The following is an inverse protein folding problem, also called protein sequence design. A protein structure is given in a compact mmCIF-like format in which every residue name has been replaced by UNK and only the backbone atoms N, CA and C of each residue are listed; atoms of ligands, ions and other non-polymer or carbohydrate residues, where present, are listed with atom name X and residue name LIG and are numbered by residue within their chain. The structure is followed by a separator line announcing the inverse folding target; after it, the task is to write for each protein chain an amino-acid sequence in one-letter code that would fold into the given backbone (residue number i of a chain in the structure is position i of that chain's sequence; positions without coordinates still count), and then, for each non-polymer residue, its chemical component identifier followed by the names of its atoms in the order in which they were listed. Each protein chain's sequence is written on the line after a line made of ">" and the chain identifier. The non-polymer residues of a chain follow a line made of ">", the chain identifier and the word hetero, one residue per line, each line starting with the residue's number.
data_IF_373996266594
#
_entry.id   IF_373996266594
#
_cell.length_a   1.000
_cell.length_b   1.000
_cell.length_c   1.000
_cell.angle_alpha   90.00
_cell.angle_beta   90.00
_cell.angle_gamma   90.00
#
_symmetry.space_group_name_H-M   'P 1'
#
loop_
_entity.id
_entity.type
_entity.pdbx_description
1 polymer ?
#
# COMPACT_ATOMS: atom_id res chain seq x y z
N UNK A 1 1.93 -11.32 15.93
CA UNK A 1 0.83 -11.24 14.96
C UNK A 1 1.50 -10.10 14.35
N UNK A 2 1.82 -10.29 12.87
CA UNK A 2 2.13 -9.25 12.36
C UNK A 2 1.20 -7.87 12.19
N UNK A 3 1.52 -6.71 12.43
CA UNK A 3 0.77 -5.50 11.99
C UNK A 3 1.11 -4.57 10.93
N UNK A 4 0.07 -4.35 10.21
CA UNK A 4 0.00 -3.69 8.88
C UNK A 4 -1.18 -2.55 9.04
N UNK A 5 -0.79 -0.80 8.90
CA UNK A 5 -1.50 -0.30 8.63
C UNK A 5 -2.12 0.75 7.43
N UNK A 6 -3.04 0.26 6.88
CA UNK A 6 -3.20 1.45 5.46
C UNK A 6 -3.94 2.46 5.74
N UNK A 7 -3.19 4.02 5.16
CA UNK A 7 -4.33 5.17 5.19
C UNK A 7 -4.48 5.11 3.72
N UNK A 8 -5.91 5.36 4.54
CA UNK A 8 -6.75 6.03 3.36
C UNK A 8 -7.07 7.41 3.63
N UNK A 9 -7.74 7.70 2.44
CA UNK A 9 -7.62 9.53 2.33
C UNK A 9 -8.73 9.64 1.24
N UNK A 10 -9.47 10.71 1.46
CA UNK A 10 -10.40 10.62 0.20
C UNK A 10 -9.78 10.67 -1.11
N UNK A 11 -10.31 9.81 -1.90
CA UNK A 11 -10.04 9.42 -3.95
C UNK A 11 -9.09 8.98 -3.75
N UNK A 12 -8.91 7.59 -2.53
CA UNK A 12 -8.35 6.53 -2.70
C UNK A 12 -8.80 5.85 -3.51
N UNK A 13 -8.42 4.80 -4.32
CA UNK A 13 -8.96 3.68 -5.22
C UNK A 13 -8.89 2.47 -4.77
N UNK A 14 -10.36 2.01 -5.01
CA UNK A 14 -11.40 1.23 -4.32
C UNK A 14 -10.45 -0.04 -3.98
N UNK A 15 -10.12 -0.98 -5.55
CA UNK A 15 -9.19 -2.54 -5.29
C UNK A 15 -8.18 -2.18 -4.70
N UNK A 16 -6.96 -1.15 -5.24
CA UNK A 16 -5.90 -1.14 -4.95
C UNK A 16 -5.91 -1.39 -3.24
N UNK A 17 -6.63 -0.47 -2.58
CA UNK A 17 -7.13 -0.16 -1.07
C UNK A 17 -7.73 -2.08 -0.65
N UNK A 18 -8.78 -2.39 -0.81
CA UNK A 18 -9.54 -3.25 -0.24
C UNK A 18 -9.16 -4.66 -0.59
N UNK A 19 -8.61 -5.00 -1.63
CA UNK A 19 -7.92 -5.93 -1.99
C UNK A 19 -7.23 -6.55 -1.19
N UNK A 20 -5.59 -5.73 -0.80
CA UNK A 20 -4.48 -6.10 0.32
C UNK A 20 -5.39 -6.35 1.75
N UNK A 21 -6.49 -5.25 2.17
CA UNK A 21 -6.94 -6.03 3.29
C UNK A 21 -7.81 -7.02 3.66
N UNK A 22 -7.99 -7.08 2.83
CA UNK A 22 -9.18 -8.86 2.19
C UNK A 22 -8.06 -9.54 2.66
N UNK A 23 -6.99 -9.95 1.88
CA UNK A 23 -6.18 -10.98 1.70
C UNK A 23 -4.90 -10.81 2.39
N UNK A 24 -4.64 -10.10 3.42
CA UNK A 24 -4.05 -9.57 4.45
C UNK A 24 -4.53 -10.43 5.79
N UNK A 25 -5.96 -9.81 5.87
CA UNK A 25 -6.46 -9.95 6.54
C UNK A 25 -7.11 -11.70 6.94
N UNK A 26 -7.43 -12.36 5.89
CA UNK A 26 -7.39 -13.38 5.64
C UNK A 26 -6.42 -14.59 6.03
N UNK A 27 -5.02 -14.23 5.56
CA UNK A 27 -3.38 -14.32 5.89
C UNK A 27 -3.54 -14.42 7.44
N UNK A 28 -4.27 -14.29 8.16
CA UNK A 28 -3.80 -13.63 9.59
C UNK A 28 -3.42 -12.50 10.24
N UNK A 29 -2.67 -11.56 9.31
CA UNK A 29 -2.20 -10.05 9.98
C UNK A 29 -3.16 -9.59 10.20
N UNK A 30 -2.93 -8.33 11.32
CA UNK A 30 -3.41 -7.91 12.00
C UNK A 30 -3.37 -6.76 11.17
N UNK A 31 -4.47 -6.04 10.71
CA UNK A 31 -4.75 -4.62 9.52
C UNK A 31 -5.87 -4.22 10.08
N UNK A 32 -5.16 -2.81 10.39
CA UNK A 32 -5.61 -1.85 10.63
C UNK A 32 -5.95 -0.57 9.72
N UNK A 33 -7.24 0.04 9.10
CA UNK A 33 -7.34 0.91 8.59
C UNK A 33 -7.42 2.10 8.71
N UNK A 34 -6.61 2.92 8.72
CA UNK A 34 -6.37 4.71 8.94
C UNK A 34 -6.94 5.45 8.40
N UNK A 35 -8.04 6.16 8.78
CA UNK A 35 -8.55 7.61 7.95
C UNK A 35 -7.52 8.76 8.40
N UNK A 36 -6.99 9.37 7.00
CA UNK A 36 -6.33 10.85 7.42
C UNK A 36 -6.73 11.69 7.84
N UNK A 37 -8.21 11.71 8.12
CA UNK A 37 -8.88 13.00 8.24
C UNK A 37 -9.49 12.86 9.59
N UNK A 38 -10.36 14.04 10.30
CA UNK A 38 -10.68 14.00 11.54
C UNK A 38 -12.21 13.39 11.28
N UNK A 39 -12.29 12.51 10.60
CA UNK A 39 -13.57 11.36 10.50
C UNK A 39 -13.45 10.19 10.22
N UNK A 40 -13.91 8.81 10.53
CA UNK A 40 -13.49 7.59 10.27
C UNK A 40 -13.85 7.61 9.09
N UNK A 41 -14.94 8.03 8.51
CA UNK A 41 -15.51 8.01 6.88
C UNK A 41 -14.96 8.39 5.92
N UNK A 42 -13.98 7.67 4.89
CA UNK A 42 -13.69 8.34 3.44
C UNK A 42 -14.42 7.92 2.61
N UNK A 43 -13.98 8.88 1.85
CA UNK A 43 -14.52 8.14 0.18
C UNK A 43 -13.80 8.18 -0.43
N UNK A 44 -14.05 6.86 -1.34
CA UNK A 44 -13.34 6.81 -2.58
C UNK A 44 -13.23 7.35 -4.22
N UNK A 45 -12.32 7.28 -5.06
CA UNK A 45 -12.37 8.13 -6.50
C UNK A 45 -13.47 7.42 -6.66
N UNK A 46 -14.20 6.35 -6.41
CA UNK A 46 -15.73 6.23 -7.38
C UNK A 46 -16.63 6.39 -6.66
N UNK A 47 -16.65 7.02 -5.23
CA UNK A 47 -17.68 7.09 -4.34
C UNK A 47 -18.15 6.05 -3.36
N UNK A 48 -17.39 5.11 -3.42
CA UNK A 48 -17.54 4.00 -2.21
C UNK A 48 -17.32 4.67 -1.20
N UNK A 49 -18.21 4.87 0.29
CA UNK A 49 -17.63 5.48 1.51
C UNK A 49 -17.55 3.90 2.29
N UNK A 50 -16.24 3.95 3.08
CA UNK A 50 -15.83 3.29 3.72
C UNK A 50 -15.95 3.80 5.43
N UNK A 51 -15.86 3.22 6.29
CA UNK A 51 -15.58 3.18 7.56
C UNK A 51 -14.02 2.95 8.00
N UNK A 52 -12.67 3.96 8.20
CA UNK A 52 -11.86 3.70 8.57
C UNK A 52 -12.29 3.12 10.09
N UNK A 53 -10.91 1.55 10.65
CA UNK A 53 -10.81 1.55 11.84
C UNK A 53 -10.24 2.05 13.19
N UNK A 54 -9.65 3.06 12.32
CA UNK A 54 -9.03 4.28 13.49
C UNK A 54 -9.17 5.21 12.93
N UNK A 55 -8.89 6.77 13.20
CA UNK A 55 -8.39 7.88 12.12
C UNK A 55 -6.72 8.01 13.16
N UNK A 56 -6.03 8.88 12.53
CA UNK A 56 -4.73 8.90 12.15
C UNK A 56 -4.21 9.58 13.67
N UNK A 57 -5.11 10.38 14.23
CA UNK A 57 -4.87 10.85 15.72
C UNK A 57 -4.45 9.91 16.38
N UNK A 58 -5.37 9.22 16.50
CA UNK A 58 -5.69 7.55 17.42
C UNK A 58 -4.75 6.74 17.27
N UNK A 59 -3.84 6.47 16.27
CA UNK A 59 -2.51 5.64 16.30
C UNK A 59 -1.25 5.95 16.48
N UNK A 60 -0.56 4.86 17.03
CA UNK A 60 0.66 4.65 17.11
C UNK A 60 1.37 3.46 16.30
N UNK A 61 2.12 4.41 15.51
CA UNK A 61 2.21 3.42 14.17
C UNK A 61 3.95 3.04 14.70
N UNK A 62 4.47 3.39 15.65
CA UNK A 62 5.44 2.46 16.13
C UNK A 62 6.49 1.16 16.09
N UNK A 63 4.72 0.82 16.06
CA UNK A 63 4.95 -1.16 15.85
C UNK A 63 4.65 -1.83 14.37
N UNK A 64 4.52 -0.68 13.76
CA UNK A 64 4.41 -1.48 12.29
C UNK A 64 4.94 -2.26 11.80
N UNK A 65 4.79 -3.33 10.97
CA UNK A 65 5.61 -4.40 10.40
C UNK A 65 5.26 -3.89 9.06
N UNK A 66 4.97 -3.21 8.49
CA UNK A 66 4.05 -2.97 7.01
C UNK A 66 3.24 -1.17 7.34
N UNK A 67 3.68 -0.34 6.65
CA UNK A 67 3.19 0.74 6.25
C UNK A 67 2.48 0.60 4.62
N UNK A 68 0.97 0.70 4.59
CA UNK A 68 0.92 0.66 2.91
C UNK A 68 0.19 1.76 2.37
N UNK A 69 0.29 2.28 1.52
CA UNK A 69 0.22 3.62 0.67
C UNK A 69 -1.30 3.09 -0.58
N UNK A 70 -2.52 3.36 -0.25
CA UNK A 70 -3.21 3.12 -1.72
C UNK A 70 -3.06 3.84 -2.80
N UNK A 71 -3.21 3.61 -4.21
CA UNK A 71 -3.35 5.03 -4.96
C UNK A 71 -4.46 5.44 -5.11
N UNK A 72 -5.15 5.81 -6.36
CA UNK A 72 -6.09 6.88 -6.58
C UNK A 72 -5.91 7.86 -6.33
N UNK A 73 -6.63 8.74 -7.51
CA UNK A 73 -6.44 10.62 -7.14
C UNK A 73 -7.73 11.07 -6.77
N UNK A 74 -7.83 11.88 -6.02
CA UNK A 74 -6.53 12.65 -5.26
C UNK A 74 -6.07 11.80 -4.05
N UNK A 75 -6.50 11.00 -3.69
CA UNK A 75 -6.25 9.85 -2.46
C UNK A 75 -4.60 10.36 -2.08
N UNK A 76 -3.50 9.83 -2.88
CA UNK A 76 -2.40 9.48 -2.82
C UNK A 76 -1.58 11.29 -2.81
N UNK A 77 -2.33 11.93 -3.48
CA UNK A 77 -1.89 13.45 -2.77
C UNK A 77 -2.40 13.62 -1.87
N UNK A 78 -3.38 13.39 -0.95
CA UNK A 78 -4.33 13.60 0.11
C UNK A 78 -2.83 13.22 1.18
N UNK A 79 -2.75 12.15 0.54
CA UNK A 79 -1.72 11.21 1.53
C UNK A 79 -0.55 12.03 1.22
N UNK A 80 -0.10 12.08 0.80
CA UNK A 80 1.68 13.29 0.60
C UNK A 80 1.49 14.81 1.20
N UNK A 81 0.36 15.17 1.22
CA UNK A 81 -0.39 16.96 1.59
C UNK A 81 -0.55 16.54 3.42
N UNK A 82 -0.50 15.53 3.67
CA UNK A 82 -0.63 14.82 5.03
C UNK A 82 0.96 14.60 6.13
N UNK A 83 1.29 16.08 6.60
CA UNK A 83 2.70 15.90 7.09
C UNK A 83 2.99 14.79 7.72
N UNK A 84 1.98 14.25 8.82
CA UNK A 84 2.53 12.79 9.76
C UNK A 84 2.44 11.16 9.05
N UNK A 85 1.59 11.51 8.02
CA UNK A 85 1.79 10.35 6.97
C UNK A 85 2.97 10.28 6.61
N UNK A 86 3.52 11.41 6.04
CA UNK A 86 4.86 11.50 5.41
C UNK A 86 5.94 11.19 6.41
N UNK A 87 6.13 11.93 7.72
CA UNK A 87 7.04 11.66 9.19
C UNK A 87 7.02 9.83 9.01
N UNK A 88 5.62 9.29 9.51
CA UNK A 88 5.66 7.93 9.56
C UNK A 88 5.88 7.10 8.52
N UNK A 89 6.03 7.37 6.95
CA UNK A 89 6.40 6.41 6.56
C UNK A 89 8.24 6.54 6.50
N UNK A 90 8.53 8.34 6.27
CA UNK A 90 10.13 8.14 6.30
C UNK A 90 10.54 7.64 7.49
N UNK A 91 10.08 7.31 8.59
CA UNK A 91 10.60 6.77 9.90
C UNK A 91 10.68 5.30 9.59
N UNK A 92 9.48 4.74 9.01
CA UNK A 92 9.22 3.52 8.92
C UNK A 92 10.26 2.97 8.16
N UNK A 93 10.83 3.16 6.81
CA UNK A 93 11.53 3.12 5.82
C UNK A 93 12.89 3.18 6.63
N UNK A 94 13.19 4.01 7.53
CA UNK A 94 14.38 4.36 7.95
C UNK A 94 14.85 3.30 9.06
N UNK A 95 13.83 2.85 9.78
CA UNK A 95 14.10 1.84 10.76
C UNK A 95 14.01 0.63 9.73
N UNK A 96 13.83 0.33 8.75
CA UNK A 96 14.13 -0.93 8.02
C UNK A 96 13.21 -1.41 7.77
N UNK A 97 12.05 -0.76 8.30
CA UNK A 97 10.47 -1.77 8.28
C UNK A 97 9.95 -1.45 6.87
N UNK A 98 8.70 -2.69 6.74
CA UNK A 98 8.27 -2.41 5.27
C UNK A 98 6.99 -1.05 4.67
N UNK A 99 7.44 -0.56 3.38
CA UNK A 99 6.67 0.30 3.22
C UNK A 99 5.91 -0.31 1.94
N UNK A 100 5.19 -0.39 1.45
CA UNK A 100 4.05 -0.64 0.42
C UNK A 100 3.40 0.38 -0.28
N UNK A 101 3.14 0.66 -1.47
CA UNK A 101 2.49 1.72 -2.12
C UNK A 101 2.18 0.90 -3.30
N UNK A 102 1.01 1.49 -3.88
CA UNK A 102 0.59 0.98 -5.34
C UNK A 102 0.07 1.88 -6.24
N UNK A 103 0.08 2.02 -7.73
CA UNK A 103 -0.36 3.16 -8.84
C UNK A 103 0.56 4.12 -8.21
N UNK A 104 -0.13 5.12 -7.98
CA UNK A 104 -0.24 6.79 -8.42
C UNK A 104 0.96 6.87 -7.06
N UNK A 105 0.77 6.06 -5.71
CA UNK A 105 1.25 6.45 -4.63
C UNK A 105 2.81 6.48 -4.93
N UNK A 106 3.65 5.33 -5.43
CA UNK A 106 5.21 5.19 -5.64
C UNK A 106 5.98 6.47 -6.08
N UNK A 107 4.84 7.24 -6.99
CA UNK A 107 5.78 7.95 -7.63
C UNK A 107 5.41 9.49 -7.03
N UNK A 108 3.85 9.80 -6.39
CA UNK A 108 3.41 10.88 -5.86
C UNK A 108 3.86 10.80 -4.15
N UNK A 109 3.98 9.66 -3.34
CA UNK A 109 4.64 9.97 -1.86
C UNK A 109 5.76 9.13 -1.83
N UNK A 110 6.43 7.84 -2.24
CA UNK A 110 7.53 7.79 -2.02
C UNK A 110 8.86 7.88 -2.91
N UNK A 111 8.44 8.26 -4.15
CA UNK A 111 9.35 9.17 -5.36
C UNK A 111 9.91 10.06 -4.19
N UNK A 112 8.61 11.48 -4.16
CA UNK A 112 8.77 12.75 -3.30
C UNK A 112 9.60 12.50 -1.88
N UNK A 113 9.36 11.34 -1.52
CA UNK A 113 10.06 11.41 0.15
C UNK A 113 11.28 11.29 -0.26
N UNK A 114 12.20 10.71 -1.30
CA UNK A 114 13.16 10.10 -1.17
C UNK A 114 13.38 8.84 -1.11
N UNK A 115 12.69 8.30 -0.58
CA UNK A 115 12.26 6.93 -0.07
C UNK A 115 13.19 5.99 -1.36
N UNK A 116 12.60 6.01 -2.32
CA UNK A 116 12.94 5.45 -4.08
C UNK A 116 14.30 5.49 -4.34
N UNK A 117 15.21 6.31 -3.07
CA UNK A 117 16.63 6.86 -4.12
C UNK A 117 17.81 5.41 -4.45
N UNK A 118 18.25 4.77 -5.86
CA UNK A 118 18.42 4.18 -5.84
C UNK A 118 18.32 2.52 -5.93
N UNK A 119 16.69 2.52 -6.09
CA UNK A 119 16.09 1.54 -5.88
C UNK A 119 15.42 0.97 -7.18
N UNK A 120 14.83 -0.13 -7.36
CA UNK A 120 13.94 -0.50 -8.52
C UNK A 120 12.69 -0.19 -7.88
N UNK A 121 11.98 0.25 -8.73
CA UNK A 121 10.10 0.86 -7.96
C UNK A 121 9.57 0.89 -9.43
N UNK A 122 7.75 0.15 -9.59
CA UNK A 122 6.98 0.57 -10.45
C UNK A 122 6.05 1.46 -9.98
N UNK A 123 5.19 1.87 -10.60
CA UNK A 123 4.07 3.13 -10.46
C UNK A 123 2.85 2.38 -11.92
N UNK A 124 1.73 3.79 -11.50
CA UNK A 124 0.97 3.27 -12.69
C UNK A 124 1.51 4.55 -13.86
N UNK A 125 1.38 4.08 -15.09
CA UNK A 125 1.77 4.58 -16.49
C UNK A 125 1.18 5.98 -16.07
N UNK A 126 2.44 7.01 -16.18
CA UNK A 126 1.96 8.24 -16.24
C UNK A 126 2.46 9.06 -15.08
N UNK A 127 3.08 8.30 -14.13
CA UNK A 127 3.60 8.55 -12.78
C UNK A 127 5.18 8.30 -12.66
N UNK A 128 6.02 7.78 -14.04
CA UNK A 128 7.23 7.68 -13.78
C UNK A 128 8.10 8.21 -13.31
N UNK A 129 7.63 9.82 -13.63
CA UNK A 129 8.88 10.80 -13.74
C UNK A 129 8.64 11.24 -12.32
N UNK A 130 7.95 10.89 -11.40
CA UNK A 130 7.78 10.92 -9.78
C UNK A 130 8.64 9.77 -9.26
N UNK A 131 9.14 9.05 -9.87
CA UNK A 131 9.94 7.77 -9.10
C UNK A 131 11.23 8.46 -9.25
N UNK A 132 11.66 9.68 -8.26
CA UNK A 132 12.95 10.50 -8.27
C UNK A 132 13.76 9.69 -7.63
N UNK A 133 15.24 9.38 -8.32
CA UNK A 133 16.34 8.53 -8.02
C UNK A 133 15.83 7.20 -8.61
N UNK A 134 14.76 6.42 -8.35
CA UNK A 134 14.58 5.01 -9.01
C UNK A 134 14.88 4.51 -10.42
N UNK A 135 15.21 3.48 -10.29
CA UNK A 135 15.32 2.98 -11.80
C UNK A 135 13.59 2.02 -11.84
N UNK A 136 12.75 2.40 -13.21
CA UNK A 136 11.56 1.90 -13.42
C UNK A 136 11.47 0.57 -13.54
N UNK A 137 10.90 -0.39 -13.29
CA UNK A 137 10.90 -1.58 -13.97
C UNK A 137 10.14 -1.77 -15.20
N UNK A 138 8.64 -1.03 -14.92
CA UNK A 138 7.70 -1.98 -15.59
C UNK A 138 6.48 -2.77 -15.33
N UNK A 139 7.05 -3.92 -13.95
CA UNK A 139 6.84 -5.15 -13.50
C UNK A 139 5.45 -4.96 -13.08
N UNK A 140 4.39 -5.45 -12.76
CA UNK A 140 3.35 -5.46 -12.34
C UNK A 140 3.35 -4.95 -10.42
N UNK A 141 4.45 -5.93 -10.12
CA UNK A 141 4.60 -5.59 -8.69
C UNK A 141 6.56 -5.94 -8.56
N UNK A 142 7.51 -4.81 -7.87
CA UNK A 142 8.32 -4.69 -7.51
C UNK A 142 8.86 -4.59 -6.25
N UNK A 143 9.35 -5.32 -6.01
CA UNK A 143 10.60 -5.83 -4.53
C UNK A 143 12.10 -5.04 -4.32
N UNK A 144 12.28 -4.23 -3.72
CA UNK A 144 13.60 -3.66 -3.56
C UNK A 144 13.78 -3.43 -2.21
N UNK A 145 14.75 -4.36 -1.37
CA UNK A 145 14.56 -4.10 -0.22
C UNK A 145 13.46 -4.43 1.15
N UNK A 146 13.27 -3.22 1.50
CA UNK A 146 11.97 -3.12 2.60
C UNK A 146 10.97 -1.68 2.01
N UNK A 147 10.94 -2.16 0.86
CA UNK A 147 9.96 -1.39 -0.17
C UNK A 147 9.15 -2.28 -1.13
N UNK A 148 8.08 -2.30 -1.36
CA UNK A 148 6.93 -2.97 -2.81
C UNK A 148 5.92 -2.24 -3.32
N UNK A 149 6.26 -2.00 -4.31
CA UNK A 149 5.71 -1.59 -5.29
C UNK A 149 4.89 -1.71 -6.54
N UNK A 150 3.62 -1.79 -6.47
CA UNK A 150 2.82 -2.32 -7.72
C UNK A 150 2.13 -1.00 -9.00
N UNK A 151 1.82 -1.89 -9.81
CA UNK A 151 1.81 -1.10 -11.15
C UNK A 151 -0.11 -0.06 -11.02
N UNK A 152 -0.84 -0.82 -10.70
CA UNK A 152 -2.30 -0.11 -10.74
C UNK A 152 -3.28 -0.81 -10.05
N UNK A 153 -4.58 -1.31 -9.95
CA UNK A 153 -5.55 -1.89 -10.18
C UNK A 153 -5.72 -3.59 -10.11
N UNK A 154 -5.36 -3.90 -11.88
CA UNK A 154 -5.33 -4.89 -11.87
C UNK A 154 -4.23 -5.94 -11.03
N UNK A 155 -2.88 -5.35 -10.51
CA UNK A 155 -1.94 -5.64 -9.94
C UNK A 155 -2.19 -5.76 -8.15
N UNK A 156 -3.37 -5.15 -7.99
CA UNK A 156 -3.59 -5.37 -6.46
C UNK A 156 -3.83 -6.75 -5.79
N UNK A 157 -4.32 -7.90 -6.55
CA UNK A 157 -3.83 -8.94 -6.43
C UNK A 157 -2.89 -9.89 -6.10
N UNK A 158 -1.99 -10.00 -6.76
CA UNK A 158 -0.38 -10.16 -7.14
C UNK A 158 0.05 -9.36 -5.84
N UNK A 159 0.07 -8.10 -5.71
CA UNK A 159 0.45 -7.04 -4.97
C UNK A 159 0.35 -7.61 -3.38
N UNK A 160 -0.90 -8.03 -2.90
CA UNK A 160 -1.61 -8.21 -1.92
C UNK A 160 -0.71 -9.56 -1.56
N UNK A 161 -0.99 -10.97 -2.67
CA UNK A 161 0.29 -12.01 -1.99
C UNK A 161 1.21 -11.84 -2.17
N UNK A 162 1.89 -11.36 -2.98
CA UNK A 162 3.31 -10.69 -2.44
C UNK A 162 3.69 -9.91 -0.84
N UNK A 163 2.97 -9.14 -0.34
CA UNK A 163 2.79 -8.39 0.97
C UNK A 163 2.70 -9.65 1.91
N UNK A 164 1.87 -10.53 1.85
CA UNK A 164 1.21 -11.79 2.64
C UNK A 164 2.39 -12.52 2.69
N UNK A 165 3.05 -12.72 1.51
CA UNK A 165 4.12 -13.76 1.64
C UNK A 165 5.61 -13.01 2.25
N UNK A 166 5.71 -12.06 2.45
CA UNK A 166 6.69 -11.28 3.05
C UNK A 166 6.48 -11.21 4.74
N UNK A 167 4.80 -10.80 4.79
CA UNK A 167 5.13 -11.05 6.39
C UNK A 167 4.53 -12.36 7.45
N UNK A 168 3.80 -13.23 6.37
CA UNK A 168 4.08 -14.51 6.90
C UNK A 168 4.59 -15.49 6.37
N UNK A 169 4.28 -16.16 5.20
CA UNK A 169 5.22 -17.63 4.49
C UNK A 169 4.46 -17.33 2.78
N UNK A 170 5.06 -17.82 2.02
CA UNK A 170 4.93 -18.11 0.85
C UNK A 170 3.40 -19.36 0.76
N UNK A 171 3.85 -20.27 1.90
CA UNK A 171 3.14 -21.13 1.49
C UNK A 171 1.40 -20.80 2.19
N UNK A 172 1.22 -19.62 3.18
CA UNK A 172 0.23 -19.48 3.43
C UNK A 172 -0.56 -18.48 2.28
N UNK A 173 0.67 -17.78 1.64
CA UNK A 173 -0.12 -16.62 0.57
C UNK A 173 -0.44 -17.63 -0.60
N UNK A 174 0.15 -18.77 -0.73
CA UNK A 174 -0.75 -19.89 -1.73
C UNK A 174 -1.55 -20.37 -1.62
N UNK A 175 -2.03 -21.17 -0.67
CA UNK A 175 -3.13 -21.39 0.02
C UNK A 175 -4.39 -20.26 0.25
N UNK A 176 -4.13 -18.90 -0.08
CA UNK A 176 -5.23 -17.93 0.52
C UNK A 176 -5.57 -18.07 -0.99
N UNK A 177 -4.59 -17.54 -2.60
CA UNK A 177 -4.44 -17.09 -3.49
C UNK A 177 -5.97 -18.49 -4.02
N UNK A 178 -5.71 -19.85 -3.33
CA UNK A 178 -5.77 -20.76 -4.33
C UNK A 178 -7.43 -20.70 -3.67
N UNK A 179 -7.84 -20.32 -2.20
CA UNK A 179 -9.03 -20.40 -1.77
C UNK A 179 -9.57 -19.11 -2.28
N UNK A 180 -9.18 -18.20 -2.80
CA UNK A 180 -9.69 -16.94 -3.39
C UNK A 180 -10.28 -17.27 -4.74
N UNK A 181 -9.77 -18.77 -5.38
CA UNK A 181 -9.75 -19.01 -6.76
C UNK A 181 -8.73 -18.07 -7.87
N UNK A 182 -7.85 -17.47 -7.21
CA UNK A 182 -6.92 -16.37 -8.11
C UNK A 182 -6.19 -16.97 -9.17
N UNK A 183 -5.93 -18.73 -9.03
CA UNK A 183 -5.05 -19.23 -9.95
C UNK A 183 -6.03 -19.39 -11.31
N UNK A 184 -7.29 -19.01 -10.95
CA UNK A 184 -8.85 -19.56 -12.39
C UNK A 184 -8.68 -18.09 -13.17
N UNK A 185 -7.99 -17.41 -12.59
CA UNK A 185 -8.12 -15.37 -13.62
C UNK A 185 -7.16 -16.11 -14.16
N UNK A 186 -5.89 -17.17 -13.92
CA UNK A 186 -4.49 -16.75 -14.96
C UNK A 186 -4.59 -17.95 -15.95
N UNK A 187 -5.73 -18.81 -15.56
CA UNK A 187 -5.69 -20.11 -16.66
C UNK A 187 -5.97 -19.85 -18.00
#
# INVERSE_FOLDING_TARGET
>A
MKKVYVFFADGFEDVEALIPVDVLRRGGVDVTTVSISDFPLVTSAHGVNIEADIMFEQGDFSDADLIFLPGGMPGAKNLFEHKGVCKVVVDQHAAGRKVAAICAAPGVVLGQLGILEGKKATCYPGFEQMLDGATYTADLVTVDGNVTTAEGPAAAFPFAYELLAQLVDKKTSDQIAEGMRFKHLMA
#
